data_IF_167386209992
#
_entry.id   IF_167386209992
#
_cell.length_a   1.000
_cell.length_b   1.000
_cell.length_c   1.000
_cell.angle_alpha   90.00
_cell.angle_beta   90.00
_cell.angle_gamma   90.00
#
_symmetry.space_group_name_H-M   'P 1'
#
loop_
_entity.id
_entity.type
_entity.pdbx_description
1 polymer ?
#
# COMPACT_ATOMS: atom_id res chain seq x y z
N UNK A 1 -44.08 -43.35 37.11
CA UNK A 1 -43.78 -42.19 37.79
C UNK A 1 -42.99 -41.27 37.90
N UNK A 2 -42.70 -40.59 37.47
CA UNK A 2 -41.51 -39.37 37.53
C UNK A 2 -39.57 -40.05 36.99
N UNK A 3 -39.14 -39.78 35.62
CA UNK A 3 -39.08 -38.63 35.18
C UNK A 3 -38.19 -37.49 35.83
N UNK A 4 -37.29 -36.48 35.27
CA UNK A 4 -36.61 -35.89 36.23
C UNK A 4 -35.97 -36.01 37.38
N UNK A 5 -34.20 -36.25 37.36
CA UNK A 5 -33.36 -35.39 36.96
C UNK A 5 -31.72 -35.81 37.13
N UNK A 6 -31.86 -36.29 35.55
CA UNK A 6 -30.75 -36.30 35.02
C UNK A 6 -30.66 -35.03 33.90
N UNK A 7 -30.31 -34.04 34.52
CA UNK A 7 -29.76 -32.49 34.05
C UNK A 7 -29.63 -32.05 35.35
N UNK A 8 -28.34 -31.57 35.48
CA UNK A 8 -27.77 -30.41 35.85
C UNK A 8 -26.26 -30.58 36.43
N UNK A 9 -25.36 -31.16 35.83
CA UNK A 9 -24.38 -31.31 35.87
C UNK A 9 -23.43 -30.94 34.55
N UNK A 10 -23.63 -30.48 33.86
CA UNK A 10 -23.04 -30.40 32.77
C UNK A 10 -23.74 -28.57 31.79
N UNK A 11 -23.63 -27.58 32.75
CA UNK A 11 -23.69 -26.29 32.75
C UNK A 11 -23.02 -25.78 33.52
N UNK A 12 -21.83 -25.61 33.99
CA UNK A 12 -20.31 -25.33 34.53
C UNK A 12 -19.16 -25.20 33.62
N UNK A 13 -19.21 -26.00 32.48
CA UNK A 13 -18.17 -25.98 32.46
C UNK A 13 -17.73 -25.53 30.88
N UNK A 14 -18.55 -24.11 30.42
CA UNK A 14 -18.66 -23.37 29.51
C UNK A 14 -18.41 -21.58 30.34
N UNK A 15 -17.74 -21.57 31.02
CA UNK A 15 -17.72 -20.04 31.64
C UNK A 15 -16.39 -19.56 31.11
N UNK A 16 -15.19 -20.51 30.68
CA UNK A 16 -13.78 -20.01 30.98
C UNK A 16 -13.39 -20.27 29.32
N UNK A 17 -14.00 -19.75 28.27
CA UNK A 17 -13.58 -18.61 27.14
C UNK A 17 -13.53 -17.35 27.25
N UNK A 18 -12.80 -16.56 28.19
CA UNK A 18 -11.54 -15.88 28.22
C UNK A 18 -12.09 -14.59 26.87
N UNK A 19 -13.37 -13.73 27.45
CA UNK A 19 -13.55 -12.44 27.22
C UNK A 19 -11.81 -11.63 27.22
N UNK A 20 -10.87 -12.30 26.75
CA UNK A 20 -9.93 -11.03 26.26
C UNK A 20 -10.51 -9.94 25.09
N UNK A 21 -10.81 -8.93 25.59
CA UNK A 21 -11.11 -7.85 24.57
C UNK A 21 -9.92 -7.91 23.75
N UNK A 22 -10.12 -8.00 22.58
CA UNK A 22 -8.59 -8.56 21.70
C UNK A 22 -8.27 -6.66 21.65
N UNK A 23 -7.39 -5.96 21.40
CA UNK A 23 -6.62 -4.63 21.55
C UNK A 23 -7.69 -4.29 19.98
N UNK A 24 -8.06 -3.29 19.64
CA UNK A 24 -8.52 -2.69 19.13
C UNK A 24 -7.92 -3.41 17.28
N UNK A 25 -8.49 -4.38 16.64
CA UNK A 25 -8.03 -4.74 15.52
C UNK A 25 -7.76 -3.62 14.79
N UNK A 26 -6.35 -3.46 14.43
CA UNK A 26 -6.06 -2.45 12.96
C UNK A 26 -7.02 -2.63 12.05
N UNK A 27 -7.93 -1.68 11.27
CA UNK A 27 -8.94 -1.72 10.30
C UNK A 27 -8.44 -2.30 8.96
N UNK A 28 -6.90 -1.95 9.17
CA UNK A 28 -6.12 -1.71 7.62
C UNK A 28 -5.61 -3.75 7.84
N UNK A 29 -5.44 -4.18 9.02
CA UNK A 29 -5.31 -5.83 8.89
C UNK A 29 -6.06 -6.50 8.12
N UNK A 30 -7.28 -5.97 8.88
CA UNK A 30 -8.45 -7.06 7.66
C UNK A 30 -8.10 -7.16 6.77
N UNK A 31 -8.38 -8.28 6.18
CA UNK A 31 -8.18 -9.10 4.76
C UNK A 31 -9.35 -9.34 4.05
N UNK A 32 -10.80 -9.36 4.57
CA UNK A 32 -12.10 -10.00 3.52
C UNK A 32 -12.81 -9.01 3.51
N UNK A 33 -12.25 -7.54 3.56
CA UNK A 33 -13.78 -6.33 3.17
C UNK A 33 -14.49 -6.69 1.81
N UNK A 34 -15.48 -6.37 1.61
CA UNK A 34 -16.55 -6.53 0.14
C UNK A 34 -15.60 -6.06 -0.98
N UNK A 35 -15.01 -6.64 -2.06
CA UNK A 35 -14.45 -6.30 -3.21
C UNK A 35 -15.82 -5.83 -4.19
N UNK A 36 -15.06 -4.08 -4.26
CA UNK A 36 -15.89 -3.25 -4.77
C UNK A 36 -15.80 -2.76 -6.58
N UNK A 37 -13.83 -3.24 -7.22
CA UNK A 37 -14.03 -3.51 -8.08
C UNK A 37 -12.89 -4.51 -8.00
N UNK A 38 -12.29 -5.38 -8.92
CA UNK A 38 -11.55 -6.06 -9.20
C UNK A 38 -11.17 -6.43 -11.00
N UNK A 39 -10.35 -6.31 -11.94
CA UNK A 39 -9.57 -6.13 -12.57
C UNK A 39 -8.65 -6.59 -13.02
N UNK A 40 -8.04 -7.40 -13.98
CA UNK A 40 -6.33 -7.20 -14.50
C UNK A 40 -6.29 -6.30 -15.01
N UNK A 41 -4.49 -6.47 -14.98
CA UNK A 41 -4.10 -5.22 -15.20
C UNK A 41 -2.42 -5.66 -15.44
N UNK A 42 -2.08 -5.11 -16.29
CA UNK A 42 -1.18 -5.59 -17.78
C UNK A 42 -0.06 -4.93 -17.31
N UNK A 43 1.42 -5.72 -17.28
CA UNK A 43 2.61 -5.23 -17.20
C UNK A 43 3.66 -5.14 -18.35
N UNK A 44 4.17 -4.43 -18.57
CA UNK A 44 5.50 -3.89 -19.77
C UNK A 44 6.39 -5.65 -19.62
N UNK A 45 6.82 -5.90 -20.57
CA UNK A 45 7.90 -7.31 -20.70
C UNK A 45 9.19 -6.81 -20.78
N UNK A 46 9.25 -5.55 -20.48
CA UNK A 46 10.83 -5.07 -20.40
C UNK A 46 10.53 -3.17 -19.70
N UNK A 47 11.64 -2.47 -19.48
CA UNK A 47 11.90 -1.02 -18.70
C UNK A 47 12.94 -1.05 -19.23
N UNK A 48 12.74 0.12 -20.34
CA UNK A 48 14.32 1.50 -20.30
C UNK A 48 14.80 2.11 -18.90
N UNK A 49 16.31 2.00 -19.29
CA UNK A 49 16.82 2.60 -18.29
C UNK A 49 17.63 3.88 -18.50
N UNK A 50 17.15 4.66 -17.35
CA UNK A 50 17.46 4.64 -15.96
C UNK A 50 15.87 4.37 -15.36
N UNK A 51 15.98 3.42 -14.17
CA UNK A 51 14.64 3.46 -13.91
C UNK A 51 14.85 2.90 -12.40
N UNK A 52 13.61 3.47 -11.45
CA UNK A 52 13.42 2.97 -10.26
C UNK A 52 12.88 1.72 -9.67
N UNK A 53 13.17 1.12 -8.89
CA UNK A 53 12.32 0.08 -8.00
C UNK A 53 12.29 -0.02 -6.43
N UNK A 54 11.22 -0.53 -6.19
CA UNK A 54 10.95 -0.82 -4.64
C UNK A 54 11.07 -2.42 -4.95
N UNK A 55 11.48 -3.01 -3.49
CA UNK A 55 11.14 -4.87 -3.54
C UNK A 55 10.56 -4.76 -2.03
N UNK A 56 10.34 -5.46 -2.14
CA UNK A 56 9.31 -6.50 -0.81
C UNK A 56 8.56 -7.85 -1.24
N UNK A 57 9.18 -8.67 -0.32
CA UNK A 57 9.15 -10.08 -0.32
C UNK A 57 9.05 -10.74 -1.49
N UNK A 58 10.38 -10.85 -2.29
CA UNK A 58 10.67 -11.20 -3.51
C UNK A 58 9.91 -10.47 -4.98
N UNK A 59 9.35 -9.99 -4.68
CA UNK A 59 8.20 -8.89 -5.72
C UNK A 59 8.99 -7.30 -5.79
N UNK A 60 9.66 -7.14 -7.22
CA UNK A 60 9.76 -5.83 -6.84
C UNK A 60 8.96 -4.90 -8.36
N UNK A 61 8.60 -3.78 -8.14
CA UNK A 61 8.08 -3.11 -9.06
C UNK A 61 8.70 -1.89 -9.61
N UNK A 62 9.31 -2.10 -10.63
CA UNK A 62 10.00 -1.57 -11.59
C UNK A 62 9.17 -0.38 -12.69
N UNK A 63 9.99 1.10 -12.50
CA UNK A 63 9.12 2.08 -13.10
C UNK A 63 10.16 2.77 -13.68
N UNK A 64 10.45 3.15 -14.97
CA UNK A 64 11.35 3.67 -15.64
C UNK A 64 11.06 5.67 -15.12
N UNK A 65 12.83 5.89 -14.89
CA UNK A 65 12.74 7.26 -14.73
C UNK A 65 12.35 8.61 -15.54
N UNK A 66 12.31 8.19 -16.97
CA UNK A 66 10.93 9.24 -17.46
C UNK A 66 9.75 9.19 -17.21
N UNK A 67 9.08 8.08 -16.91
CA UNK A 67 7.68 7.73 -16.46
C UNK A 67 7.34 8.98 -15.64
N UNK A 68 8.36 8.10 -14.62
CA UNK A 68 8.16 8.84 -13.00
C UNK A 68 7.81 10.24 -12.99
N UNK A 69 8.86 10.77 -13.64
CA UNK A 69 9.27 11.99 -14.18
C UNK A 69 7.77 12.49 -14.36
N UNK A 70 7.06 12.43 -15.95
CA UNK A 70 6.28 12.88 -16.12
C UNK A 70 4.70 12.26 -14.95
N UNK A 71 4.80 11.52 -14.64
CA UNK A 71 3.43 11.34 -13.66
C UNK A 71 3.82 12.37 -12.05
N UNK A 72 5.42 12.87 -12.21
CA UNK A 72 5.45 13.51 -10.84
C UNK A 72 5.23 14.57 -11.29
N UNK A 73 5.50 15.43 -12.62
CA UNK A 73 4.51 16.83 -12.69
C UNK A 73 3.21 16.87 -13.22
N UNK A 74 2.51 15.51 -13.24
CA UNK A 74 1.18 15.72 -13.38
C UNK A 74 0.41 16.81 -11.53
N UNK A 75 -0.10 17.90 -11.85
CA UNK A 75 -0.74 18.43 -10.97
C UNK A 75 -0.26 19.37 -10.13
N UNK A 76 1.33 19.32 -11.02
CA UNK A 76 2.16 19.98 -9.78
C UNK A 76 1.61 21.54 -9.69
N UNK A 77 0.70 22.63 -10.96
CA UNK A 77 0.14 23.83 -10.80
C UNK A 77 -0.62 24.26 -9.91
N UNK A 78 -1.38 23.01 -9.78
CA UNK A 78 -2.59 22.95 -9.02
C UNK A 78 -2.31 22.38 -7.12
N UNK A 79 -1.41 22.44 -7.17
CA UNK A 79 -0.42 21.61 -6.19
C UNK A 79 -0.45 22.80 -4.36
N UNK A 80 -0.58 22.39 -3.38
CA UNK A 80 -0.09 23.35 -2.32
C UNK A 80 1.10 23.45 -2.40
N UNK A 81 1.57 24.26 -1.34
CA UNK A 81 3.36 24.51 -1.16
C UNK A 81 3.91 23.56 -0.57
N UNK A 82 3.37 22.37 0.06
CA UNK A 82 4.24 21.03 0.81
C UNK A 82 4.31 20.51 -0.36
N UNK A 83 2.97 20.19 -1.26
CA UNK A 83 3.35 19.37 -1.98
C UNK A 83 3.92 19.83 -3.35
N UNK A 84 4.10 21.30 -3.68
CA UNK A 84 4.67 21.88 -5.03
C UNK A 84 6.32 21.57 -4.34
N UNK A 85 6.92 21.80 -2.89
CA UNK A 85 8.14 21.79 -2.44
C UNK A 85 8.48 19.53 -2.51
N UNK A 86 7.54 19.19 -2.30
CA UNK A 86 7.56 17.39 -2.35
C UNK A 86 7.45 17.31 -3.74
N UNK A 87 7.18 17.51 -4.72
CA UNK A 87 7.04 17.02 -5.95
C UNK A 87 8.57 17.82 -6.73
N UNK A 88 9.02 18.78 -6.25
CA UNK A 88 10.39 19.46 -6.66
C UNK A 88 11.35 18.76 -6.16
N UNK A 89 11.51 18.06 -5.10
CA UNK A 89 12.44 17.16 -4.28
C UNK A 89 12.39 15.95 -5.10
N UNK A 90 11.23 15.32 -5.51
CA UNK A 90 11.33 14.32 -6.18
C UNK A 90 11.89 14.11 -7.14
N UNK A 91 12.00 15.11 -8.47
CA UNK A 91 11.87 15.36 -8.99
C UNK A 91 13.49 15.66 -9.63
N UNK A 92 14.14 16.60 -8.68
CA UNK A 92 15.50 16.88 -8.56
C UNK A 92 16.29 15.47 -8.47
N UNK A 93 15.70 14.44 -7.65
CA UNK A 93 16.22 12.62 -7.20
C UNK A 93 16.19 12.20 -8.56
N UNK A 94 15.34 12.03 -9.09
CA UNK A 94 14.42 11.57 -10.03
C UNK A 94 16.13 12.08 -11.67
N UNK A 95 15.91 13.34 -11.63
CA UNK A 95 16.64 14.12 -12.48
C UNK A 95 18.03 13.68 -12.54
N UNK A 96 18.60 13.30 -11.03
CA UNK A 96 20.17 13.25 -10.70
C UNK A 96 20.41 11.80 -11.09
N UNK A 97 19.56 10.78 -11.36
CA UNK A 97 19.64 9.53 -11.72
C UNK A 97 20.69 9.34 -13.12
N UNK A 98 21.85 8.90 -13.23
CA UNK A 98 22.20 8.56 -14.43
C UNK A 98 21.91 7.61 -15.05
N UNK A 99 22.22 8.02 -16.81
CA UNK A 99 21.77 6.96 -17.61
C UNK A 99 22.30 5.57 -16.91
N UNK A 100 21.41 4.68 -17.63
CA UNK A 100 22.01 3.24 -16.98
C UNK A 100 21.66 2.52 -16.12
N UNK A 101 21.43 3.33 -14.87
CA UNK A 101 21.20 2.79 -13.47
C UNK A 101 19.66 2.44 -13.14
N UNK A 102 19.77 0.91 -12.23
CA UNK A 102 18.44 0.94 -11.95
C UNK A 102 18.62 0.76 -10.62
N UNK A 103 17.46 1.78 -9.41
CA UNK A 103 17.99 2.67 -8.34
C UNK A 103 16.70 1.91 -7.02
N UNK A 104 16.96 1.22 -6.00
CA UNK A 104 16.16 1.39 -5.05
C UNK A 104 15.37 2.60 -5.05
N UNK A 105 14.15 2.77 -4.99
CA UNK A 105 13.51 4.44 -4.38
C UNK A 105 14.21 4.08 -2.83
N UNK A 106 14.35 3.92 -2.16
CA UNK A 106 14.31 3.56 -0.59
C UNK A 106 15.55 4.86 -0.53
N UNK A 107 16.57 4.46 -1.18
CA UNK A 107 17.93 5.26 -1.36
C UNK A 107 17.74 6.78 -1.47
N UNK A 108 16.85 7.08 -2.45
CA UNK A 108 15.95 8.06 -2.78
C UNK A 108 15.04 8.93 -1.96
N UNK A 109 14.99 8.29 -0.59
CA UNK A 109 14.07 8.84 0.47
C UNK A 109 15.25 10.02 0.80
N UNK A 110 15.04 11.06 1.57
CA UNK A 110 15.62 11.97 1.69
C UNK A 110 15.01 11.94 3.44
N UNK A 111 16.20 11.34 4.17
CA UNK A 111 15.77 10.59 5.30
C UNK A 111 16.90 11.22 6.15
N UNK A 112 17.40 12.14 6.05
CA UNK A 112 18.51 12.89 7.10
C UNK A 112 18.14 12.61 8.71
N UNK A 113 19.20 12.00 9.05
CA UNK A 113 18.93 11.62 10.61
C UNK A 113 18.92 13.52 11.44
N UNK A 114 18.34 13.37 11.94
CA UNK A 114 17.93 14.46 13.31
C UNK A 114 17.01 15.53 11.94
N UNK A 115 16.26 15.09 11.32
CA UNK A 115 15.10 15.99 10.65
C UNK A 115 14.47 17.35 11.91
N UNK A 116 14.83 18.74 11.87
CA UNK A 116 14.03 19.47 12.54
C UNK A 116 12.43 19.18 12.03
N UNK A 117 11.33 19.41 13.12
CA UNK A 117 9.93 18.90 13.37
C UNK A 117 9.61 19.80 11.64
N UNK A 118 9.31 20.82 11.47
CA UNK A 118 9.16 21.68 10.13
C UNK A 118 9.39 20.85 9.10
N UNK A 119 10.82 19.88 8.88
CA UNK A 119 10.41 18.94 7.32
C UNK A 119 10.23 18.42 7.59
N UNK A 120 9.63 17.11 8.67
CA UNK A 120 9.03 15.74 8.66
C UNK A 120 7.82 15.82 7.38
N UNK A 121 6.77 16.86 7.26
CA UNK A 121 6.05 16.93 7.09
C UNK A 121 5.93 17.04 5.46
N UNK A 122 7.48 17.02 4.77
CA UNK A 122 8.04 17.07 3.60
C UNK A 122 8.19 15.94 3.37
N UNK A 123 9.15 15.51 4.41
CA UNK A 123 10.24 13.56 3.72
C UNK A 123 9.14 13.27 4.13
N UNK A 124 8.31 12.74 4.82
CA UNK A 124 6.99 12.06 5.33
C UNK A 124 6.13 11.98 3.49
N UNK A 125 5.87 13.04 2.97
CA UNK A 125 5.08 13.42 1.68
C UNK A 125 5.90 12.97 0.50
N UNK A 126 7.20 13.00 0.85
CA UNK A 126 8.54 12.15 -0.01
C UNK A 126 8.05 10.59 -0.47
N UNK A 127 8.10 9.86 0.45
CA UNK A 127 7.88 8.86 0.61
C UNK A 127 6.28 8.85 0.13
N UNK A 128 5.55 9.28 0.56
CA UNK A 128 3.72 9.09 -0.18
C UNK A 128 3.96 9.13 -1.74
N UNK A 129 5.02 10.24 -2.03
CA UNK A 129 5.02 10.71 -3.35
C UNK A 129 5.81 9.49 -4.25
N UNK A 130 6.62 8.90 -3.55
CA UNK A 130 7.18 7.80 -4.75
C UNK A 130 6.05 6.75 -4.55
N UNK A 131 5.88 6.06 -3.30
CA UNK A 131 4.62 5.51 -3.49
C UNK A 131 3.32 5.46 -4.85
N UNK A 132 2.79 6.90 -4.65
CA UNK A 132 1.96 7.10 -5.45
C UNK A 132 2.44 6.99 -7.04
N UNK A 133 3.88 7.58 -7.20
CA UNK A 133 4.64 6.88 -8.66
C UNK A 133 4.14 5.26 -9.22
N UNK A 134 4.40 4.46 -7.99
CA UNK A 134 4.16 3.18 -8.34
C UNK A 134 2.71 2.64 -8.26
N UNK A 135 1.89 2.93 -7.73
CA UNK A 135 0.39 3.11 -7.59
C UNK A 135 -0.42 3.40 -9.16
N UNK A 136 0.69 4.45 -9.41
CA UNK A 136 -0.20 5.23 -10.50
C UNK A 136 0.31 4.21 -11.97
N UNK A 137 1.75 4.12 -11.03
CA UNK A 137 2.09 3.27 -12.84
C UNK A 137 1.48 1.87 -13.22
N UNK A 138 1.27 1.12 -11.38
CA UNK A 138 0.51 -0.07 -11.79
C UNK A 138 -0.82 0.30 -12.39
N UNK A 139 -1.26 1.31 -11.78
CA UNK A 139 -3.00 1.39 -12.04
C UNK A 139 -2.95 1.39 -13.58
N UNK A 140 -1.90 2.14 -14.43
CA UNK A 140 -2.06 2.61 -15.75
C UNK A 140 -0.89 1.71 -16.83
N UNK A 141 -0.66 0.49 -16.25
CA UNK A 141 0.05 -0.37 -16.79
C UNK A 141 1.39 -0.29 -17.29
N UNK A 142 1.88 1.04 -16.96
CA UNK A 142 3.45 1.67 -17.00
C UNK A 142 4.65 0.73 -16.21
N UNK A 143 4.44 0.16 -15.11
CA UNK A 143 5.40 -0.65 -14.27
C UNK A 143 5.33 -1.83 -14.67
N UNK A 144 6.74 -2.13 -14.71
CA UNK A 144 7.11 -3.53 -14.85
C UNK A 144 7.40 -4.55 -13.66
N UNK A 145 6.91 -5.75 -13.33
CA UNK A 145 6.72 -5.89 -12.40
C UNK A 145 7.81 -7.72 -12.39
N UNK A 146 8.44 -8.22 -11.00
CA UNK A 146 9.25 -9.01 -10.62
C UNK A 146 8.59 -9.79 -9.62
N UNK A 147 8.49 -11.27 -10.08
CA UNK A 147 8.41 -12.30 -8.73
C UNK A 147 9.35 -13.15 -8.72
N UNK A 148 10.14 -13.25 -7.76
CA UNK A 148 11.08 -14.60 -7.96
C UNK A 148 12.21 -14.21 -9.02
N UNK A 149 12.21 -13.09 -9.28
CA UNK A 149 13.24 -12.62 -9.98
C UNK A 149 12.97 -12.88 -11.58
N UNK A 150 11.54 -13.44 -11.25
CA UNK A 150 10.96 -13.66 -13.22
C UNK A 150 9.59 -12.56 -13.35
N UNK A 151 10.12 -12.01 -14.54
CA UNK A 151 9.38 -11.17 -15.03
C UNK A 151 7.58 -11.70 -15.44
N UNK A 152 6.50 -11.13 -14.61
CA UNK A 152 4.92 -11.07 -15.07
C UNK A 152 4.74 -10.34 -15.79
N UNK A 153 3.65 -10.82 -16.60
CA UNK A 153 2.77 -9.88 -17.77
C UNK A 153 1.49 -9.50 -17.29
N UNK A 154 0.85 -10.10 -16.33
CA UNK A 154 -0.38 -9.40 -15.61
C UNK A 154 -0.27 -9.61 -14.18
N UNK A 155 -1.13 -8.89 -13.72
CA UNK A 155 -1.74 -9.04 -12.11
C UNK A 155 -3.63 -9.03 -12.34
N UNK A 156 -3.73 -9.03 -10.56
CA UNK A 156 -4.99 -8.52 -9.90
C UNK A 156 -5.22 -7.25 -9.19
N UNK A 157 -5.86 -6.45 -9.77
CA UNK A 157 -6.20 -5.15 -8.95
C UNK A 157 -7.41 -5.65 -8.06
N UNK A 158 -7.35 -5.02 -6.85
CA UNK A 158 -8.82 -5.04 -5.87
C UNK A 158 -9.17 -4.16 -5.58
N UNK A 159 -10.08 -3.53 -5.50
CA UNK A 159 -10.70 -2.91 -4.59
C UNK A 159 -11.51 -3.19 -3.29
N UNK A 160 -11.28 -3.09 -2.42
CA UNK A 160 -12.28 -3.36 -1.20
C UNK A 160 -12.93 -2.30 -0.16
N UNK A 161 -14.33 -2.22 0.08
CA UNK A 161 -14.82 -1.21 0.86
C UNK A 161 -15.53 -1.77 2.05
N UNK A 162 -15.27 -1.40 3.41
CA UNK A 162 -16.05 -1.87 4.30
C UNK A 162 -16.09 -1.25 5.00
N UNK A 163 -16.58 -1.38 6.40
CA UNK A 163 -16.78 -0.65 7.77
C UNK A 163 -16.62 -1.62 8.93
N UNK A 164 -15.42 -0.66 9.77
CA UNK A 164 -15.02 -1.29 11.01
C UNK A 164 -15.46 -0.76 12.05
N UNK A 165 -16.24 -1.73 13.32
CA UNK A 165 -16.63 -1.37 14.79
C UNK A 165 -15.11 -0.79 15.51
N UNK A 166 -15.27 0.94 15.43
CA UNK A 166 -13.97 1.29 16.59
C UNK A 166 -14.36 1.14 17.84
N UNK A 167 -13.76 0.79 18.61
CA UNK A 167 -14.11 1.19 20.75
C UNK A 167 -14.62 1.82 20.76
N UNK A 168 -14.28 3.42 20.06
CA UNK A 168 -15.36 4.42 20.14
C UNK A 168 -16.58 4.52 19.36
N UNK A 169 -17.82 3.55 18.77
CA UNK A 169 -18.54 3.96 18.48
C UNK A 169 -18.86 4.14 16.88
N UNK A 170 -17.88 4.40 16.41
CA UNK A 170 -17.68 5.80 15.38
C UNK A 170 -17.33 4.32 14.55
N UNK A 171 -17.97 4.29 13.11
CA UNK A 171 -18.20 3.65 11.94
C UNK A 171 -16.93 3.82 11.02
N UNK A 172 -15.54 3.07 10.93
CA UNK A 172 -14.49 3.70 10.46
C UNK A 172 -14.72 3.16 8.99
N UNK A 173 -14.93 3.99 7.80
CA UNK A 173 -15.25 3.31 6.92
C UNK A 173 -13.85 3.09 6.18
N UNK A 174 -13.43 2.02 5.83
CA UNK A 174 -11.64 1.87 5.24
C UNK A 174 -11.88 1.25 3.69
N UNK A 175 -10.91 1.79 3.03
CA UNK A 175 -10.79 1.68 1.64
C UNK A 175 -9.38 0.92 1.67
N UNK A 176 -9.55 -0.52 0.82
CA UNK A 176 -8.06 -1.32 0.72
C UNK A 176 -7.74 -1.52 -0.82
N UNK A 177 -6.94 -1.26 -1.46
CA UNK A 177 -6.07 -1.80 -2.55
C UNK A 177 -5.31 -2.62 -2.51
N UNK A 178 -5.12 -3.23 -3.10
CA UNK A 178 -4.30 -4.57 -3.53
C UNK A 178 -4.69 -4.53 -4.84
N UNK A 179 -3.11 -5.04 -5.22
CA UNK A 179 -2.54 -6.24 -6.50
C UNK A 179 -1.80 -6.96 -6.18
N UNK A 180 -2.21 -8.01 -6.52
CA UNK A 180 -1.80 -9.83 -6.34
C UNK A 180 -1.40 -10.30 -7.71
N UNK A 181 -0.50 -11.01 -7.60
CA UNK A 181 -0.40 -12.42 -9.02
C UNK A 181 0.32 -13.63 -8.10
N UNK A 182 -0.59 -14.57 -8.12
CA UNK A 182 -0.07 -15.73 -7.76
C UNK A 182 0.26 -15.96 -6.37
N UNK A 183 -0.76 -15.24 -5.45
CA UNK A 183 -0.65 -14.54 -3.94
C UNK A 183 0.13 -14.26 -3.32
N UNK A 184 0.80 -13.90 -3.95
CA UNK A 184 1.66 -12.44 -3.94
C UNK A 184 1.10 -11.36 -3.97
N UNK A 185 1.23 -10.60 -2.94
CA UNK A 185 0.98 -9.06 -2.91
C UNK A 185 2.10 -8.66 -3.82
N UNK A 186 1.63 -7.44 -4.87
CA UNK A 186 2.72 -7.04 -5.30
C UNK A 186 2.53 -5.59 -4.68
N UNK A 187 1.28 -5.35 -4.51
CA UNK A 187 1.22 -3.42 -3.71
C UNK A 187 0.15 -3.45 -3.18
N UNK A 188 0.06 -3.20 -1.81
CA UNK A 188 -0.62 -3.21 -1.07
C UNK A 188 -0.89 -1.46 -0.38
N UNK A 189 -2.41 -0.58 -0.17
CA UNK A 189 -2.54 0.51 0.37
C UNK A 189 -4.25 0.48 1.02
N UNK A 190 -3.71 1.16 2.17
CA UNK A 190 -5.20 1.06 3.24
C UNK A 190 -5.15 2.44 3.52
N UNK A 191 -6.50 2.81 3.38
CA UNK A 191 -7.14 4.07 4.06
C UNK A 191 -8.17 4.20 4.47
N UNK A 192 -8.21 5.10 5.64
CA UNK A 192 -9.66 5.33 6.46
C UNK A 192 -10.33 6.97 5.85
N UNK A 193 -11.81 6.55 5.48
CA UNK A 193 -12.16 8.08 5.88
C UNK A 193 -12.70 8.50 7.31
N UNK A 194 -12.02 9.75 7.60
CA UNK A 194 -12.62 10.26 8.93
C UNK A 194 -14.12 11.54 8.90
#
# INVERSE_FOLDING_TARGET
MAKVLMTNILSILFVLISFTLSASENPCDVIDYPIKNSREIYHPSSFPLPAIYYNKNDVSVIVPVKLAIELTKEGLDEANDVLKITKNQILNSLESIKPGELINSDSLWSWPQNLPREKYQVATQTIVGYQAIYEKSLLRNLATVKIDEALINSSYFKYMNGRMLSDIDEHVQVHKVIIISNQKTIYERCWIDE
#
